data_IF_222225342484
#
_entry.id   IF_222225342484
#
_cell.length_a   1.000
_cell.length_b   1.000
_cell.length_c   1.000
_cell.angle_alpha   90.00
_cell.angle_beta   90.00
_cell.angle_gamma   90.00
#
_symmetry.space_group_name_H-M   'P 1'
#
loop_
_entity.id
_entity.type
_entity.pdbx_description
1 polymer ?
#
# COMPACT_ATOMS: atom_id res chain seq x y z
N UNK A 1 19.24 -42.70 42.35
CA UNK A 1 19.06 -41.95 40.97
C UNK A 1 19.40 -40.50 41.13
N UNK A 2 20.84 -39.75 40.10
CA UNK A 2 21.54 -38.96 40.13
C UNK A 2 20.57 -37.78 39.95
N UNK A 3 20.19 -36.96 40.96
CA UNK A 3 19.23 -35.83 40.15
C UNK A 3 20.18 -34.59 39.21
N UNK A 4 19.68 -35.04 38.13
CA UNK A 4 20.80 -34.16 36.92
C UNK A 4 20.21 -32.52 37.20
N UNK A 5 19.66 -32.00 38.24
CA UNK A 5 19.00 -31.13 38.28
C UNK A 5 20.07 -29.78 38.64
N UNK A 6 20.15 -29.11 37.51
CA UNK A 6 20.57 -27.91 37.08
C UNK A 6 19.98 -26.47 37.67
N UNK A 7 20.63 -25.28 37.97
CA UNK A 7 20.37 -24.25 38.68
C UNK A 7 19.35 -23.56 37.20
N UNK A 8 18.15 -22.32 37.60
CA UNK A 8 18.03 -21.29 36.80
C UNK A 8 18.98 -20.53 35.89
N UNK A 9 20.26 -20.08 36.51
CA UNK A 9 21.29 -19.59 35.60
C UNK A 9 21.54 -20.57 34.83
N UNK A 10 22.27 -21.82 35.33
CA UNK A 10 22.88 -22.51 34.13
C UNK A 10 21.50 -23.28 32.60
N UNK A 11 20.30 -23.49 33.51
CA UNK A 11 19.13 -23.66 32.50
C UNK A 11 19.28 -22.99 31.07
N UNK A 12 18.92 -21.23 31.61
CA UNK A 12 19.18 -20.00 30.84
C UNK A 12 20.26 -19.99 30.24
N UNK A 13 21.66 -20.21 30.69
CA UNK A 13 22.89 -20.49 29.64
C UNK A 13 22.98 -21.59 28.87
N UNK A 14 22.92 -22.65 28.88
CA UNK A 14 22.60 -24.23 28.11
C UNK A 14 21.43 -23.79 27.27
N UNK A 15 21.05 -23.09 27.57
CA UNK A 15 19.45 -22.86 26.21
C UNK A 15 19.37 -21.53 25.85
N UNK A 16 20.65 -20.96 26.26
CA UNK A 16 20.65 -19.21 25.31
C UNK A 16 19.38 -18.69 25.31
N UNK A 17 18.59 -18.79 26.86
CA UNK A 17 17.50 -17.71 27.46
C UNK A 17 18.31 -17.17 28.43
N UNK A 18 17.19 -15.91 28.87
CA UNK A 18 17.22 -15.31 30.21
C UNK A 18 16.34 -16.00 31.18
N UNK A 19 17.28 -15.53 32.74
CA UNK A 19 16.69 -15.57 34.04
C UNK A 19 15.28 -15.13 33.53
N UNK A 20 14.86 -14.35 33.35
CA UNK A 20 13.81 -13.56 33.66
C UNK A 20 12.90 -14.18 32.68
N UNK A 21 13.23 -14.84 31.21
CA UNK A 21 12.27 -15.41 30.23
C UNK A 21 11.84 -16.89 31.53
N UNK A 22 12.77 -17.64 31.62
CA UNK A 22 12.61 -18.88 32.81
C UNK A 22 11.22 -18.64 33.45
N UNK A 23 11.48 -17.36 34.55
CA UNK A 23 10.40 -17.08 35.64
C UNK A 23 9.56 -16.57 35.22
N UNK A 24 9.21 -15.94 34.52
CA UNK A 24 7.97 -16.00 33.31
C UNK A 24 7.21 -17.46 33.33
N UNK A 25 8.33 -18.08 32.35
CA UNK A 25 7.37 -19.28 31.51
C UNK A 25 6.99 -20.16 33.39
N UNK A 26 7.68 -19.84 33.74
CA UNK A 26 7.25 -20.55 35.45
C UNK A 26 5.67 -19.88 36.26
N UNK A 27 5.99 -18.58 36.27
CA UNK A 27 4.79 -17.96 36.53
C UNK A 27 3.38 -18.73 35.69
N UNK A 28 3.35 -18.43 34.35
CA UNK A 28 2.81 -19.01 33.40
C UNK A 28 2.31 -20.39 33.27
N UNK A 29 3.02 -20.96 34.00
CA UNK A 29 3.15 -22.53 33.72
C UNK A 29 3.43 -23.50 32.42
N UNK A 30 4.25 -22.59 31.86
CA UNK A 30 4.55 -23.27 30.52
C UNK A 30 5.85 -24.22 30.80
N UNK A 31 6.46 -23.79 32.01
CA UNK A 31 7.80 -24.50 32.30
C UNK A 31 8.09 -24.30 33.56
N UNK A 32 7.50 -25.08 34.57
CA UNK A 32 7.92 -25.50 36.03
C UNK A 32 9.22 -26.17 36.33
N UNK A 33 9.74 -25.25 37.55
CA UNK A 33 11.16 -26.05 37.90
C UNK A 33 10.47 -27.38 38.59
N UNK A 34 11.56 -28.31 38.20
CA UNK A 34 11.27 -29.70 39.16
C UNK A 34 11.52 -29.49 40.48
N UNK A 35 12.50 -28.03 41.46
CA UNK A 35 12.19 -27.90 42.57
C UNK A 35 12.55 -26.60 43.16
N UNK A 36 12.10 -26.21 43.72
CA UNK A 36 11.93 -24.89 44.11
C UNK A 36 12.31 -24.51 45.71
N UNK A 37 13.56 -24.43 46.17
CA UNK A 37 14.50 -24.18 47.77
C UNK A 37 13.20 -23.30 48.42
N UNK A 38 12.80 -23.57 49.30
CA UNK A 38 11.54 -22.99 50.48
C UNK A 38 12.08 -22.44 51.48
N UNK A 39 13.64 -21.97 51.15
CA UNK A 39 14.03 -21.05 52.04
C UNK A 39 15.12 -19.79 51.68
N UNK A 40 15.12 -19.85 50.05
CA UNK A 40 15.61 -19.29 49.22
C UNK A 40 14.65 -18.78 48.03
N UNK A 41 14.26 -19.44 47.93
CA UNK A 41 12.94 -19.26 46.54
C UNK A 41 14.17 -19.77 45.25
N UNK A 42 14.85 -20.33 45.71
CA UNK A 42 16.09 -20.69 44.24
C UNK A 42 15.37 -22.06 43.39
N UNK A 43 15.26 -21.42 42.56
CA UNK A 43 14.99 -22.68 41.35
C UNK A 43 15.64 -23.42 40.67
N UNK A 44 15.32 -24.94 40.39
CA UNK A 44 16.14 -26.25 40.06
C UNK A 44 15.34 -26.44 39.05
N UNK A 45 15.76 -26.86 37.94
CA UNK A 45 15.44 -27.74 36.58
C UNK A 45 16.00 -28.87 36.22
N UNK A 46 15.26 -29.95 35.75
CA UNK A 46 15.91 -31.54 35.12
C UNK A 46 16.47 -30.89 33.48
N UNK A 47 17.82 -31.09 33.50
CA UNK A 47 18.17 -31.26 32.16
C UNK A 47 17.08 -31.73 31.09
N UNK A 48 16.13 -32.57 31.06
CA UNK A 48 15.30 -32.99 30.52
C UNK A 48 14.03 -32.31 30.19
N UNK A 49 14.28 -31.12 30.93
CA UNK A 49 12.82 -30.03 30.36
C UNK A 49 13.89 -29.34 29.03
N UNK A 50 14.83 -29.40 28.92
CA UNK A 50 15.24 -28.79 27.49
C UNK A 50 14.18 -29.11 26.30
N UNK A 51 14.09 -30.31 26.42
CA UNK A 51 12.60 -30.67 25.10
C UNK A 51 11.84 -29.66 25.34
N UNK A 52 10.88 -29.40 26.50
CA UNK A 52 9.80 -28.63 26.74
C UNK A 52 10.49 -27.11 26.22
N UNK A 53 11.40 -26.46 26.69
CA UNK A 53 11.85 -25.32 26.24
C UNK A 53 12.58 -25.19 24.89
N UNK A 54 12.98 -25.51 24.12
CA UNK A 54 12.96 -26.02 22.74
C UNK A 54 11.61 -25.90 21.92
N UNK A 55 10.70 -26.43 22.06
CA UNK A 55 9.10 -26.20 21.41
C UNK A 55 8.86 -25.22 22.05
N UNK A 56 8.87 -24.80 23.10
CA UNK A 56 8.64 -23.10 23.47
C UNK A 56 8.82 -22.12 22.55
N UNK A 57 10.69 -22.08 22.38
CA UNK A 57 11.25 -21.67 21.44
C UNK A 57 11.14 -21.75 19.83
N UNK A 58 10.75 -22.49 19.59
CA UNK A 58 10.11 -22.94 18.04
C UNK A 58 8.48 -22.56 17.80
N UNK A 59 7.91 -22.78 18.63
CA UNK A 59 6.20 -21.94 18.63
C UNK A 59 6.62 -20.43 18.77
N UNK A 60 7.48 -19.65 19.12
CA UNK A 60 7.55 -18.24 19.26
C UNK A 60 8.21 -18.14 18.38
N UNK A 61 9.32 -18.79 17.48
CA UNK A 61 10.42 -18.48 16.53
C UNK A 61 8.75 -18.55 15.16
N UNK A 62 7.94 -19.49 15.14
CA UNK A 62 6.50 -19.21 14.41
C UNK A 62 5.72 -17.97 14.89
N UNK A 63 5.57 -17.03 15.87
CA UNK A 63 5.06 -15.68 16.38
C UNK A 63 4.38 -16.21 16.77
N UNK A 64 4.23 -17.18 17.85
CA UNK A 64 3.03 -17.60 18.54
C UNK A 64 2.78 -16.78 20.28
N UNK A 65 1.81 -16.25 20.58
CA UNK A 65 1.89 -15.70 21.54
C UNK A 65 2.36 -17.18 22.94
N UNK A 66 2.86 -16.53 24.16
CA UNK A 66 2.71 -17.55 25.57
C UNK A 66 1.43 -18.47 25.50
N UNK A 67 0.60 -17.75 25.32
CA UNK A 67 -0.88 -17.70 25.86
C UNK A 67 -1.13 -19.20 24.76
N UNK A 68 -1.07 -19.10 23.46
CA UNK A 68 -1.15 -19.72 22.32
C UNK A 68 0.01 -21.17 22.75
N UNK A 69 1.06 -20.63 23.11
CA UNK A 69 2.44 -21.68 23.08
C UNK A 69 1.73 -22.66 24.48
N UNK A 70 1.27 -21.90 25.42
CA UNK A 70 0.90 -22.89 26.17
C UNK A 70 -0.55 -23.80 25.94
N UNK A 71 -1.71 -22.93 25.41
CA UNK A 71 -2.76 -24.20 24.86
C UNK A 71 -2.31 -25.49 24.40
N UNK A 72 -1.00 -25.22 23.34
CA UNK A 72 -0.52 -26.26 22.39
C UNK A 72 0.22 -27.17 23.54
N UNK A 73 0.79 -26.64 24.47
CA UNK A 73 2.16 -27.76 25.19
C UNK A 73 1.02 -28.15 26.50
N UNK A 74 -0.25 -28.06 26.79
CA UNK A 74 -0.81 -28.33 27.92
C UNK A 74 -2.38 -29.29 26.90
N UNK A 75 -2.34 -29.25 25.64
CA UNK A 75 -3.32 -29.88 25.19
C UNK A 75 -2.81 -31.40 24.26
N UNK A 76 -3.72 -32.51 25.28
CA UNK A 76 -3.15 -33.93 24.28
C UNK A 76 -4.17 -34.05 23.67
N UNK A 77 -4.72 -33.22 22.57
CA UNK A 77 -5.85 -33.76 21.85
C UNK A 77 -4.69 -33.36 20.52
N UNK A 78 -4.56 -33.55 19.35
CA UNK A 78 -3.59 -33.67 17.86
C UNK A 78 -4.65 -32.66 17.21
N UNK A 79 -5.78 -32.82 17.45
CA UNK A 79 -6.63 -32.06 16.15
C UNK A 79 -6.95 -30.85 16.84
N UNK A 80 -7.14 -30.66 17.79
CA UNK A 80 -6.94 -29.11 18.58
C UNK A 80 -5.49 -28.09 18.27
N UNK A 81 -4.43 -29.26 18.46
CA UNK A 81 -3.09 -28.32 18.36
C UNK A 81 -2.98 -28.14 16.86
N UNK A 82 -3.22 -29.13 16.11
CA UNK A 82 -3.48 -28.61 14.71
C UNK A 82 -4.46 -27.13 14.16
N UNK A 83 -5.39 -27.62 14.50
CA UNK A 83 -6.63 -26.49 14.21
C UNK A 83 -6.04 -25.06 14.61
N UNK A 84 -5.16 -25.00 15.71
CA UNK A 84 -4.27 -23.94 16.17
C UNK A 84 -3.29 -23.51 15.49
N UNK A 85 -2.54 -24.01 14.51
CA UNK A 85 -1.25 -24.27 13.81
C UNK A 85 -2.10 -23.72 12.78
N UNK A 86 -2.98 -23.60 11.89
CA UNK A 86 -3.57 -24.21 10.77
C UNK A 86 -4.37 -22.44 10.66
N UNK A 87 -4.76 -21.75 12.02
CA UNK A 87 -4.97 -20.23 11.88
C UNK A 87 -3.95 -19.79 12.08
N UNK A 88 -2.76 -20.34 13.12
CA UNK A 88 -1.47 -19.41 13.00
C UNK A 88 -1.00 -19.19 11.40
N UNK A 89 -0.92 -20.44 10.63
CA UNK A 89 -0.50 -19.81 9.22
C UNK A 89 -1.36 -19.04 8.75
N UNK A 90 -2.64 -18.89 8.37
CA UNK A 90 -3.42 -18.30 8.03
C UNK A 90 -3.19 -16.70 8.02
N UNK A 91 -2.61 -16.81 9.60
CA UNK A 91 -2.56 -15.42 9.90
C UNK A 91 -1.46 -14.64 8.93
N UNK A 92 -0.13 -15.58 9.18
CA UNK A 92 1.31 -15.26 8.79
C UNK A 92 0.71 -15.16 7.11
N UNK A 93 0.12 -15.54 6.66
CA UNK A 93 -0.28 -15.51 4.92
C UNK A 93 -1.41 -14.25 4.98
N UNK A 94 -2.07 -13.71 5.89
CA UNK A 94 -2.80 -12.32 5.53
C UNK A 94 -1.65 -11.12 5.76
N UNK A 95 -0.85 -11.90 7.33
CA UNK A 95 0.36 -10.42 6.84
C UNK A 95 1.34 -10.59 5.94
N UNK A 96 1.46 -11.25 5.28
CA UNK A 96 2.30 -11.48 4.02
C UNK A 96 1.77 -11.19 3.17
N UNK A 97 0.71 -10.92 2.77
CA UNK A 97 -0.32 -10.43 1.55
C UNK A 97 -0.25 -8.69 1.87
N UNK A 98 -0.59 -8.49 2.97
CA UNK A 98 -0.06 -7.22 3.70
C UNK A 98 1.00 -6.62 3.38
N UNK A 99 2.05 -7.45 3.60
CA UNK A 99 3.35 -6.82 3.57
C UNK A 99 3.67 -6.60 2.14
N UNK A 100 2.88 -7.62 0.80
CA UNK A 100 2.89 -7.10 -0.94
C UNK A 100 2.42 -6.04 -1.04
N UNK A 101 1.30 -5.37 -0.65
CA UNK A 101 0.61 -4.47 -0.76
C UNK A 101 1.28 -3.15 -0.44
N UNK A 102 2.21 -3.09 1.08
CA UNK A 102 2.69 -2.15 1.37
C UNK A 102 4.09 -1.88 0.23
N UNK A 103 5.16 -3.12 0.05
CA UNK A 103 5.61 -2.89 -1.09
C UNK A 103 5.31 -2.06 -2.17
N UNK A 104 4.37 -3.30 -2.92
CA UNK A 104 3.81 -2.41 -4.16
C UNK A 104 2.90 -1.06 -4.24
N UNK A 105 3.14 -0.28 -3.16
CA UNK A 105 2.91 1.12 -2.68
C UNK A 105 4.13 1.84 -2.93
N UNK A 106 5.07 1.30 -2.01
CA UNK A 106 6.43 2.35 -2.03
C UNK A 106 6.93 2.33 -4.11
N UNK A 107 6.59 0.96 -4.13
CA UNK A 107 7.19 1.27 -5.92
C UNK A 107 6.70 2.00 -6.73
N UNK A 108 5.24 2.13 -6.44
CA UNK A 108 4.77 3.02 -6.90
C UNK A 108 4.96 4.65 -6.57
N UNK A 109 5.45 4.57 -5.60
CA UNK A 109 6.03 6.35 -5.32
C UNK A 109 7.21 6.55 -5.60
N UNK A 110 8.32 5.45 -5.19
CA UNK A 110 9.06 5.45 -5.90
C UNK A 110 9.25 5.44 -8.13
N UNK A 111 8.21 5.10 -8.84
CA UNK A 111 8.11 5.13 -9.89
C UNK A 111 7.14 6.62 -9.95
N UNK A 112 6.54 6.72 -9.35
CA UNK A 112 6.13 8.43 -9.27
C UNK A 112 7.58 9.57 -9.28
N UNK A 113 8.06 9.48 -8.07
CA UNK A 113 9.44 10.32 -8.26
C UNK A 113 10.43 10.65 -9.47
N UNK A 114 10.65 8.67 -10.13
CA UNK A 114 11.51 8.67 -11.19
C UNK A 114 10.73 9.14 -12.74
N UNK A 115 9.40 9.15 -12.66
CA UNK A 115 8.77 9.74 -13.57
C UNK A 115 8.99 11.53 -13.67
N UNK A 116 8.76 11.61 -12.53
CA UNK A 116 9.20 13.36 -12.03
C UNK A 116 10.50 13.86 -12.81
N UNK A 117 11.24 12.85 -12.19
CA UNK A 117 12.65 13.51 -12.00
C UNK A 117 13.26 13.16 -13.92
N UNK A 118 12.39 12.31 -14.48
CA UNK A 118 12.53 11.71 -16.48
C UNK A 118 11.34 12.79 -17.02
N UNK A 119 10.77 13.69 -16.47
CA UNK A 119 9.68 14.72 -17.24
C UNK A 119 10.21 15.73 -17.45
N UNK A 120 10.17 16.53 -18.63
CA UNK A 120 10.39 17.57 -19.85
C UNK A 120 10.11 18.67 -18.69
N UNK A 121 10.90 19.70 -18.78
CA UNK A 121 10.07 21.02 -18.32
C UNK A 121 9.07 21.40 -19.03
N UNK A 122 8.47 21.92 -17.53
CA UNK A 122 7.32 22.51 -17.89
C UNK A 122 6.85 23.44 -19.20
N UNK A 123 5.39 23.20 -19.97
CA UNK A 123 5.27 23.52 -20.94
C UNK A 123 5.92 23.06 -22.28
N UNK A 124 6.68 21.87 -21.89
CA UNK A 124 7.26 20.76 -22.93
C UNK A 124 6.19 20.49 -23.54
N UNK A 125 5.68 20.19 -24.83
CA UNK A 125 5.16 19.12 -25.50
C UNK A 125 5.79 17.72 -25.80
N UNK A 126 5.25 16.70 -26.07
CA UNK A 126 5.60 15.94 -25.93
C UNK A 126 4.96 14.27 -26.74
N UNK A 127 5.07 13.46 -27.51
CA UNK A 127 4.19 12.47 -28.07
C UNK A 127 4.82 10.92 -27.31
N UNK A 128 4.01 10.51 -26.68
CA UNK A 128 4.42 9.20 -25.94
C UNK A 128 3.86 8.16 -25.94
N UNK A 129 4.38 7.11 -26.06
CA UNK A 129 3.55 5.87 -25.86
C UNK A 129 3.45 5.39 -24.29
N UNK A 130 2.20 5.20 -23.45
CA UNK A 130 1.80 5.21 -22.57
C UNK A 130 0.90 3.26 -22.57
N UNK A 131 1.59 2.53 -21.90
CA UNK A 131 1.17 1.57 -21.86
C UNK A 131 -0.38 1.51 -21.28
N UNK A 132 -1.01 0.27 -21.57
CA UNK A 132 -2.34 0.03 -20.60
C UNK A 132 -1.75 0.80 -18.79
N UNK A 133 -3.05 1.12 -18.24
CA UNK A 133 -3.16 1.43 -17.26
C UNK A 133 -4.41 1.14 -16.68
N UNK A 134 -4.81 0.91 -15.42
CA UNK A 134 -5.85 0.88 -14.40
C UNK A 134 -6.13 1.67 -13.62
N UNK A 135 -7.70 1.89 -13.63
CA UNK A 135 -8.06 3.40 -12.78
C UNK A 135 -9.15 2.71 -11.98
N UNK A 136 -9.43 3.15 -10.60
CA UNK A 136 -10.12 3.09 -9.80
C UNK A 136 -10.62 4.78 -9.91
N UNK A 137 -12.07 4.65 -9.97
CA UNK A 137 -12.75 6.63 -10.32
C UNK A 137 -14.03 6.62 -9.39
N UNK A 138 -14.38 7.86 -9.26
CA UNK A 138 -15.82 7.78 -8.58
C UNK A 138 -16.09 9.23 -9.47
N UNK A 139 -17.46 9.35 -9.47
CA UNK A 139 -18.01 10.13 -9.94
C UNK A 139 -18.69 11.00 -9.12
N UNK A 140 -18.88 12.60 -9.64
CA UNK A 140 -19.41 13.52 -8.30
C UNK A 140 -20.76 14.38 -9.29
N UNK A 141 -21.58 14.92 -8.28
CA UNK A 141 -22.57 15.98 -9.11
C UNK A 141 -21.44 16.99 -9.39
N UNK A 142 -20.66 17.50 -9.23
CA UNK A 142 -19.91 18.95 -8.54
C UNK A 142 -18.93 18.65 -9.60
N UNK A 143 -18.92 19.79 -10.62
CA UNK A 143 -17.73 20.23 -12.01
C UNK A 143 -16.25 21.01 -11.19
N UNK A 144 -15.17 19.88 -11.49
CA UNK A 144 -14.08 20.24 -10.93
C UNK A 144 -13.24 21.70 -11.43
N UNK A 145 -13.68 22.47 -12.24
CA UNK A 145 -13.85 23.31 -13.17
C UNK A 145 -14.06 24.54 -12.66
N UNK A 146 -15.43 24.83 -12.05
CA UNK A 146 -16.01 25.75 -11.63
C UNK A 146 -15.96 26.26 -9.68
N UNK A 147 -14.84 25.52 -9.62
CA UNK A 147 -14.86 26.10 -7.94
C UNK A 147 -13.49 25.73 -7.52
N UNK A 148 -13.11 26.72 -6.40
CA UNK A 148 -11.69 27.34 -5.88
C UNK A 148 -11.17 25.40 -5.05
N UNK A 149 -10.06 25.56 -4.81
CA UNK A 149 -9.14 24.83 -3.93
C UNK A 149 -9.89 24.09 -3.25
N UNK A 150 -10.33 25.00 -2.23
CA UNK A 150 -11.18 24.12 -0.80
C UNK A 150 -12.38 23.57 -1.76
N UNK A 151 -13.22 23.61 -2.51
CA UNK A 151 -14.01 22.58 -2.92
C UNK A 151 -13.29 21.26 -3.67
N UNK A 152 -12.50 21.94 -4.23
CA UNK A 152 -11.33 20.04 -4.62
C UNK A 152 -10.81 19.39 -3.47
N UNK A 153 -10.50 19.91 -2.39
CA UNK A 153 -10.36 19.67 -1.20
C UNK A 153 -11.26 18.75 -0.37
N UNK A 154 -12.53 18.95 -0.40
CA UNK A 154 -14.10 18.28 0.09
C UNK A 154 -14.47 17.57 -1.24
N UNK A 155 -13.91 17.15 -2.12
CA UNK A 155 -14.06 16.01 -3.51
C UNK A 155 -12.89 15.23 -2.70
N UNK A 156 -12.08 15.59 -2.77
CA UNK A 156 -10.99 14.52 -2.63
C UNK A 156 -11.35 13.92 -0.95
N UNK A 157 -11.95 14.66 -0.35
CA UNK A 157 -12.20 14.05 0.97
C UNK A 157 -12.93 12.95 1.03
N UNK A 158 -14.23 13.00 0.13
CA UNK A 158 -15.57 12.41 0.10
C UNK A 158 -15.02 11.10 -1.00
N UNK A 159 -13.95 10.78 -2.30
CA UNK A 159 -13.11 10.16 -2.55
C UNK A 159 -12.53 9.00 -1.73
N UNK A 160 -11.54 9.87 -0.72
CA UNK A 160 -11.22 8.98 0.57
C UNK A 160 -12.32 8.63 1.26
N UNK A 161 -13.24 8.71 1.97
CA UNK A 161 -13.77 8.09 2.88
C UNK A 161 -15.06 7.61 2.15
N UNK A 162 -14.92 7.40 0.80
CA UNK A 162 -15.65 6.41 -0.30
C UNK A 162 -14.75 4.86 -0.50
N UNK A 163 -13.08 5.31 -0.40
CA UNK A 163 -12.42 4.35 -0.32
C UNK A 163 -12.25 3.54 1.21
N UNK A 164 -12.60 4.27 2.33
CA UNK A 164 -12.15 3.31 3.24
C UNK A 164 -13.67 2.81 4.04
N UNK A 165 -14.94 3.22 3.14
CA UNK A 165 -15.91 2.67 3.15
C UNK A 165 -15.91 1.34 2.57
N UNK A 166 -15.36 1.42 1.21
CA UNK A 166 -15.14 -0.28 0.94
C UNK A 166 -13.94 -0.95 1.28
N UNK A 167 -13.27 -0.33 2.63
CA UNK A 167 -12.49 -1.54 3.20
C UNK A 167 -11.18 -1.27 1.75
N UNK A 168 -10.56 -0.53 0.97
CA UNK A 168 -9.62 -0.46 0.06
C UNK A 168 -8.47 0.66 1.02
N UNK A 169 -7.32 0.16 1.02
CA UNK A 169 -5.85 0.39 1.96
C UNK A 169 -5.72 1.99 1.41
N UNK A 170 -5.42 2.73 2.26
CA UNK A 170 -4.97 4.37 2.22
C UNK A 170 -3.81 3.74 1.13
N UNK A 171 -3.22 2.75 0.82
CA UNK A 171 -1.70 3.57 0.32
C UNK A 171 -2.74 3.56 -1.12
N UNK A 172 -3.52 3.28 -1.90
CA UNK A 172 -4.11 3.18 -2.78
C UNK A 172 -4.23 4.94 -2.86
N UNK A 173 -4.51 5.79 -2.31
CA UNK A 173 -5.00 7.07 -2.17
C UNK A 173 -3.84 7.81 -2.36
N UNK A 174 -3.32 8.05 -4.04
CA UNK A 174 -2.34 8.83 -3.85
C UNK A 174 -2.39 9.41 -5.71
N UNK A 175 -1.93 10.47 -5.87
CA UNK A 175 -1.84 10.86 -7.31
C UNK A 175 -3.23 11.09 -8.12
N UNK A 176 -4.35 11.71 -7.38
CA UNK A 176 -5.57 11.33 -7.97
C UNK A 176 -5.45 12.35 -9.09
N UNK A 177 -6.11 12.09 -10.28
CA UNK A 177 -6.36 12.64 -11.23
C UNK A 177 -7.91 13.04 -11.74
N UNK A 178 -8.42 13.45 -12.99
CA UNK A 178 -9.15 13.82 -12.90
C UNK A 178 -9.52 13.71 -15.24
N UNK A 179 -10.32 12.95 -15.23
CA UNK A 179 -11.02 12.69 -16.39
C UNK A 179 -11.90 13.75 -17.54
N UNK A 180 -11.61 14.41 -18.24
CA UNK A 180 -12.58 15.05 -19.41
C UNK A 180 -12.78 14.42 -20.60
N UNK A 181 -14.37 14.19 -20.84
CA UNK A 181 -14.66 13.45 -21.34
C UNK A 181 -14.11 13.76 -23.00
N UNK A 182 -13.81 13.47 -24.26
CA UNK A 182 -13.10 13.19 -25.42
C UNK A 182 -14.14 14.85 -26.14
N UNK A 183 -15.04 15.09 -26.18
CA UNK A 183 -15.75 15.93 -26.71
C UNK A 183 -15.83 17.15 -26.20
N UNK A 184 -15.94 17.25 -25.01
CA UNK A 184 -15.41 18.07 -23.81
C UNK A 184 -14.35 18.70 -23.81
N UNK A 185 -13.34 17.93 -24.28
CA UNK A 185 -12.34 18.64 -24.09
C UNK A 185 -11.82 19.05 -25.69
N UNK A 186 -12.38 18.80 -26.85
CA UNK A 186 -12.25 19.42 -28.28
C UNK A 186 -13.23 20.36 -28.30
N UNK A 187 -13.85 20.76 -27.62
CA UNK A 187 -14.71 22.17 -27.21
C UNK A 187 -14.34 22.74 -25.96
N UNK A 188 -13.41 22.56 -25.93
CA UNK A 188 -12.65 22.93 -24.54
C UNK A 188 -13.89 23.65 -23.36
N UNK A 189 -14.84 23.19 -23.32
CA UNK A 189 -15.77 22.71 -22.24
C UNK A 189 -15.32 22.13 -21.09
N UNK A 190 -14.68 22.59 -20.12
CA UNK A 190 -14.08 21.77 -19.16
C UNK A 190 -15.36 21.69 -17.74
N UNK A 191 -15.98 20.44 -18.00
CA UNK A 191 -16.95 19.80 -17.33
C UNK A 191 -16.13 18.43 -16.78
N UNK A 192 -15.57 18.13 -15.64
CA UNK A 192 -14.96 16.97 -15.41
C UNK A 192 -16.34 16.72 -13.64
N UNK A 193 -16.71 15.37 -13.75
CA UNK A 193 -17.17 14.50 -12.63
C UNK A 193 -16.48 13.84 -11.95
N UNK A 194 -15.36 13.48 -12.60
CA UNK A 194 -15.28 11.99 -12.72
C UNK A 194 -13.25 12.05 -12.07
N UNK A 195 -13.28 11.60 -10.67
CA UNK A 195 -11.90 11.71 -10.20
C UNK A 195 -10.93 10.07 -9.91
N UNK A 196 -9.77 9.89 -10.22
CA UNK A 196 -9.63 8.49 -10.52
C UNK A 196 -7.76 8.19 -9.92
N UNK A 197 -7.54 7.32 -9.57
CA UNK A 197 -6.24 7.01 -8.59
C UNK A 197 -5.99 5.25 -9.43
N UNK A 198 -4.76 5.07 -9.92
CA UNK A 198 -3.97 4.56 -10.85
C UNK A 198 -4.06 3.51 -9.73
N UNK A 199 -3.82 1.78 -10.39
CA UNK A 199 -4.41 1.04 -9.46
C UNK A 199 -3.80 -0.31 -10.20
N UNK A 200 -2.98 -1.39 -9.49
CA UNK A 200 -2.28 -2.81 -9.78
C UNK A 200 -3.57 -3.68 -10.19
N UNK A 201 -2.64 -4.55 -10.17
CA UNK A 201 -3.64 -6.10 -10.31
C UNK A 201 -3.95 -6.61 -8.60
N UNK A 202 -3.07 -5.76 -7.33
CA UNK A 202 -3.31 -6.23 -6.01
C UNK A 202 -4.57 -5.40 -5.83
N UNK A 203 -4.88 -4.56 -6.75
CA UNK A 203 -6.28 -3.73 -6.22
C UNK A 203 -7.22 -4.41 -5.45
N UNK A 204 -7.81 -4.82 -4.32
CA UNK A 204 -9.03 -5.19 -3.76
C UNK A 204 -10.38 -5.65 -4.37
N UNK A 205 -10.86 -3.99 -4.84
CA UNK A 205 -11.97 -4.28 -6.29
C UNK A 205 -11.83 -3.86 -7.52
N UNK A 206 -10.55 -5.18 -7.89
CA UNK A 206 -10.56 -5.48 -9.13
C UNK A 206 -11.20 -4.93 -10.41
N UNK A 207 -12.55 -5.66 -10.36
CA UNK A 207 -13.96 -5.51 -10.95
C UNK A 207 -14.34 -4.31 -11.22
N UNK A 208 -14.37 -3.36 -10.57
CA UNK A 208 -14.81 -2.13 -10.35
C UNK A 208 -13.95 -1.37 -10.82
N UNK A 209 -13.18 -1.45 -11.72
CA UNK A 209 -11.57 -0.61 -11.99
C UNK A 209 -11.54 -0.82 -13.51
N UNK A 210 -11.44 0.49 -14.29
CA UNK A 210 -11.73 0.62 -15.47
C UNK A 210 -10.00 0.80 -16.17
N UNK A 211 -10.16 0.18 -17.64
CA UNK A 211 -8.85 0.26 -18.35
C UNK A 211 -8.76 1.31 -19.35
N UNK A 212 -7.40 1.77 -18.91
CA UNK A 212 -6.98 2.56 -19.92
C UNK A 212 -6.33 2.05 -21.04
N UNK A 213 -6.42 2.20 -21.97
CA UNK A 213 -5.42 1.27 -23.12
C UNK A 213 -4.41 2.03 -23.33
N UNK A 214 -3.40 1.19 -23.88
CA UNK A 214 -2.14 1.68 -24.51
C UNK A 214 -2.89 2.07 -25.51
N UNK A 215 -1.72 3.67 -25.54
CA UNK A 215 -2.01 4.11 -27.00
C UNK A 215 -0.81 5.55 -27.17
N UNK A 216 -0.77 6.00 -28.00
CA UNK A 216 -0.16 7.51 -28.35
C UNK A 216 -0.70 8.27 -27.52
N UNK A 217 -0.12 8.99 -27.11
CA UNK A 217 -0.70 10.60 -26.08
C UNK A 217 0.10 11.77 -26.42
N UNK A 218 -0.09 12.31 -26.98
CA UNK A 218 0.02 13.97 -26.84
C UNK A 218 -0.03 14.60 -25.55
N UNK A 219 0.87 15.07 -25.05
CA UNK A 219 1.15 15.85 -23.32
C UNK A 219 1.73 16.44 -23.54
N UNK A 220 1.92 17.37 -22.13
CA UNK A 220 1.94 18.39 -21.92
C UNK A 220 2.12 18.25 -20.39
N UNK A 221 3.40 19.05 -19.76
CA UNK A 221 3.63 19.04 -18.05
C UNK A 221 3.38 20.04 -17.35
N UNK A 222 3.30 20.88 -16.27
CA UNK A 222 3.00 21.71 -15.60
C UNK A 222 2.85 21.46 -14.16
N UNK A 223 3.16 22.46 -13.44
CA UNK A 223 3.81 22.91 -11.80
C UNK A 223 2.46 23.71 -11.06
N UNK A 224 1.49 23.31 -12.09
CA UNK A 224 0.65 24.96 -11.75
C UNK A 224 -0.78 24.58 -12.17
N UNK A 225 -1.73 23.84 -10.70
CA UNK A 225 -3.24 23.02 -11.08
C UNK A 225 -4.14 24.38 -11.89
N UNK A 226 -3.67 26.02 -11.17
CA UNK A 226 -4.60 26.59 -11.90
C UNK A 226 -4.62 27.23 -13.42
N UNK A 227 -3.18 26.86 -13.90
CA UNK A 227 -3.07 26.85 -15.36
C UNK A 227 -3.73 25.37 -16.37
N UNK A 228 -4.15 24.46 -15.80
CA UNK A 228 -4.78 23.50 -16.43
C UNK A 228 -5.50 24.28 -17.70
N UNK A 229 -6.39 24.54 -17.67
CA UNK A 229 -7.11 24.74 -18.94
C UNK A 229 -6.15 25.34 -19.85
N UNK A 230 -5.74 26.51 -19.45
CA UNK A 230 -4.76 27.09 -20.28
C UNK A 230 -3.75 26.17 -20.95
N UNK A 231 -3.26 25.37 -20.77
CA UNK A 231 -2.03 23.98 -20.84
C UNK A 231 -2.86 23.17 -21.73
N UNK A 232 -4.12 22.55 -21.71
CA UNK A 232 -4.61 22.04 -21.99
C UNK A 232 -5.74 22.67 -23.25
N UNK A 233 -5.76 23.92 -23.43
CA UNK A 233 -6.19 24.70 -24.57
C UNK A 233 -4.70 24.52 -25.43
N UNK A 234 -3.18 24.89 -24.79
CA UNK A 234 -2.11 24.76 -26.02
C UNK A 234 -1.82 23.41 -26.38
N UNK A 235 -2.11 22.21 -25.40
CA UNK A 235 -2.41 21.07 -25.82
C UNK A 235 -3.32 20.79 -26.83
N UNK A 236 -4.54 20.88 -26.80
CA UNK A 236 -5.30 20.74 -28.09
C UNK A 236 -5.00 21.41 -29.70
N UNK A 237 -4.29 22.96 -29.22
CA UNK A 237 -4.33 23.35 -30.41
C UNK A 237 -3.20 22.93 -31.25
N UNK A 238 -1.81 22.69 -29.97
CA UNK A 238 0.03 21.32 -30.96
C UNK A 238 -1.23 20.44 -31.54
N UNK A 239 -2.34 19.65 -31.36
CA UNK A 239 -2.28 18.15 -31.91
C UNK A 239 -2.93 18.95 -32.95
N UNK A 240 -3.80 19.77 -33.36
CA UNK A 240 -4.28 20.56 -34.49
C UNK A 240 -3.30 20.62 -35.91
N UNK A 241 -2.15 21.25 -35.09
CA UNK A 241 -0.88 21.57 -35.88
C UNK A 241 -0.02 20.75 -36.64
N UNK A 242 -0.19 19.65 -35.33
CA UNK A 242 0.64 18.64 -36.25
C UNK A 242 -0.35 17.61 -36.58
N UNK A 243 -1.40 17.60 -36.86
CA UNK A 243 -2.38 16.39 -37.52
C UNK A 243 -2.65 15.48 -36.76
N UNK A 244 -2.52 16.02 -35.71
CA UNK A 244 -3.17 14.55 -34.66
C UNK A 244 -4.69 14.76 -34.27
N UNK A 245 -5.07 13.57 -34.58
CA UNK A 245 -7.12 13.55 -34.24
C UNK A 245 -7.01 12.98 -32.51
N UNK A 246 -7.66 13.90 -32.08
CA UNK A 246 -7.87 13.29 -30.54
C UNK A 246 -8.85 11.95 -30.76
N UNK A 247 -8.26 10.86 -29.73
CA UNK A 247 -8.94 9.89 -30.04
C UNK A 247 -9.51 8.98 -29.10
N UNK A 248 -9.61 9.86 -27.87
CA UNK A 248 -10.44 9.16 -26.63
C UNK A 248 -10.36 10.85 -25.41
N UNK A 249 -10.93 10.29 -24.45
CA UNK A 249 -10.53 11.37 -23.22
C UNK A 249 -9.41 11.66 -23.03
N UNK A 250 -9.57 13.11 -22.24
CA UNK A 250 -8.47 13.52 -21.93
C UNK A 250 -8.06 13.18 -20.29
N UNK A 251 -6.90 13.31 -20.00
CA UNK A 251 -6.51 12.80 -18.56
C UNK A 251 -5.69 13.70 -17.69
N UNK A 252 -5.91 14.45 -16.78
CA UNK A 252 -5.37 14.92 -16.05
C UNK A 252 -4.49 14.45 -14.91
N UNK A 253 -3.45 14.34 -15.05
CA UNK A 253 -2.02 13.09 -14.26
C UNK A 253 -1.70 13.60 -12.90
N UNK A 254 -1.88 13.43 -12.17
CA UNK A 254 -0.92 13.81 -11.21
C UNK A 254 0.23 12.92 -10.98
N UNK A 255 1.29 13.62 -11.21
CA UNK A 255 2.77 12.82 -10.97
C UNK A 255 3.74 12.38 -9.97
N UNK A 256 3.58 13.70 -9.07
CA UNK A 256 4.40 13.69 -8.30
C UNK A 256 3.10 15.21 -6.97
N UNK A 257 2.91 14.86 -6.16
CA UNK A 257 2.15 15.23 -4.89
C UNK A 257 2.92 15.88 -3.40
N UNK A 258 4.43 15.65 -3.66
CA UNK A 258 6.09 15.85 -2.90
C UNK A 258 5.83 17.42 -2.71
N UNK A 259 5.41 18.07 -1.76
CA UNK A 259 5.84 19.09 -1.57
C UNK A 259 7.76 19.29 -1.19
N UNK A 260 7.99 19.43 -2.57
CA UNK A 260 9.54 19.46 -2.49
C UNK A 260 9.99 20.87 -2.68
N UNK A 261 9.03 21.89 -3.10
CA UNK A 261 9.20 22.99 -3.44
C UNK A 261 8.75 24.10 -2.89
N UNK A 262 7.54 23.94 -2.14
CA UNK A 262 6.88 24.87 -1.13
C UNK A 262 6.00 23.78 -0.23
N UNK A 263 6.55 24.57 1.37
CA UNK A 263 5.65 23.60 2.23
C UNK A 263 4.35 24.03 2.60
N UNK A 264 3.69 25.68 2.17
CA UNK A 264 2.87 26.09 2.26
C UNK A 264 1.59 25.78 1.71
N UNK A 265 1.88 25.24 0.20
CA UNK A 265 0.93 25.21 -0.93
C UNK A 265 1.04 23.83 -1.23
N UNK A 266 -0.19 22.86 -1.49
CA UNK A 266 0.03 21.77 -2.07
C UNK A 266 0.87 21.93 -3.31
N UNK A 267 1.96 21.76 -3.47
CA UNK A 267 2.45 21.09 -4.79
C UNK A 267 2.26 20.05 -5.80
N UNK A 268 1.77 20.54 -7.03
CA UNK A 268 1.49 19.54 -8.02
C UNK A 268 2.29 19.31 -8.76
N UNK A 269 2.99 18.46 -9.80
CA UNK A 269 3.43 18.28 -10.95
C UNK A 269 2.88 17.21 -11.46
N UNK A 270 1.71 17.89 -12.73
CA UNK A 270 1.01 17.24 -13.58
C UNK A 270 1.42 17.16 -15.73
N UNK A 271 0.83 15.45 -15.59
CA UNK A 271 0.46 15.75 -16.63
C UNK A 271 -0.55 15.85 -17.05
N UNK A 272 -0.70 16.65 -18.47
CA UNK A 272 -2.24 16.88 -19.18
C UNK A 272 -1.99 15.79 -20.61
N UNK A 273 -3.01 14.79 -21.05
CA UNK A 273 -3.09 13.70 -21.71
C UNK A 273 -3.90 13.72 -22.37
N UNK A 274 -3.80 13.31 -23.71
CA UNK A 274 -5.15 12.79 -24.62
C UNK A 274 -4.38 11.77 -25.56
N UNK A 275 -5.09 10.73 -25.91
CA UNK A 275 -4.84 9.82 -27.01
C UNK A 275 -4.72 10.36 -27.96
N UNK A 276 -4.06 9.91 -29.31
CA UNK A 276 -4.41 10.55 -30.13
C UNK A 276 -4.06 9.37 -31.49
N UNK A 277 -4.56 10.02 -32.98
CA UNK A 277 -4.69 8.91 -34.04
C UNK A 277 -3.60 9.99 -34.84
N UNK A 278 -2.90 9.50 -35.72
CA UNK A 278 -2.28 10.07 -36.68
C UNK A 278 -2.81 10.53 -38.20
N UNK A 279 -3.52 11.75 -38.71
CA UNK A 279 -3.96 11.67 -39.80
C UNK A 279 -2.96 11.14 -40.85
N UNK A 280 -3.25 10.37 -41.76
CA UNK A 280 -1.89 10.14 -43.09
C UNK A 280 -2.19 11.50 -43.91
N UNK A 281 -1.06 12.22 -43.82
CA UNK A 281 -0.97 13.16 -44.63
C UNK A 281 -0.88 12.85 -46.35
N UNK A 282 -2.10 12.89 -46.80
CA UNK A 282 -1.77 12.37 -48.49
C UNK A 282 -1.18 13.24 -49.04
#
# INVERSE_FOLDING_TARGET
>A
MKNNLISIGEMARINRTTINALRLYDSMGLLTPCYTNPKTGYRYYDIRQNARLDMIKYMKELGMELREIKLVMDSEDLLKIEEILIRKREQILNEVEELKIKCDGIDRTIASIERYQRSPRKGTMTLEYIPERRIYSMETDINFYDYEIDTYENILKEFRDKMFFENIPQIYYCNVGTVLEKEDFKNQNYVSHKMFVFVDSHFPLIRDTELIPSWMYACIYLDDFDKEKEYGGRLLRHCKEMGYEVAGNYLCEVLTEFNVFDCEKRSMFLRLQVPVNFTDSI
#
